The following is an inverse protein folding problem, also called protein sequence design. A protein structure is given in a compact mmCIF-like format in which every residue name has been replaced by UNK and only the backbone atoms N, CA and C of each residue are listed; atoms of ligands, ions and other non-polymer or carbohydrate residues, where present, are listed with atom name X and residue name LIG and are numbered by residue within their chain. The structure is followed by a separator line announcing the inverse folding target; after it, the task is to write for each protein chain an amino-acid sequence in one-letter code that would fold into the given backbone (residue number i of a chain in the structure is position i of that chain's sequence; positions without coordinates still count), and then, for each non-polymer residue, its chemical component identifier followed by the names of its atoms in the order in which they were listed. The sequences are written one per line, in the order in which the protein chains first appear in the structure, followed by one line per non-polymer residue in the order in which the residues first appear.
data_IF_973048482105
#
_entry.id   IF_973048482105
#
_cell.length_a   1.000
_cell.length_b   1.000
_cell.length_c   1.000
_cell.angle_alpha   90.00
_cell.angle_beta   90.00
_cell.angle_gamma   90.00
#
_symmetry.space_group_name_H-M   'P 1'
#
loop_
_entity.id
_entity.type
_entity.pdbx_description
1 polymer ?
#
# COMPACT_ATOMS: atom_id res chain seq x y z
N UNK A 1 9.60 7.00 -12.27
CA UNK A 1 9.61 6.04 -12.56
C UNK A 1 7.83 5.31 -11.65
N UNK A 2 7.76 4.39 -12.31
CA UNK A 2 6.47 3.71 -11.88
C UNK A 2 6.62 3.00 -10.52
N UNK A 3 6.15 2.87 -9.51
CA UNK A 3 5.78 2.19 -8.54
C UNK A 3 5.03 2.06 -8.07
N UNK A 4 5.22 1.03 -6.79
CA UNK A 4 3.47 0.45 -6.30
C UNK A 4 3.26 0.46 -4.90
N UNK A 5 2.72 1.30 -3.92
CA UNK A 5 2.97 1.74 -2.76
C UNK A 5 2.17 0.80 -1.93
N UNK A 6 2.78 -0.12 -0.88
CA UNK A 6 1.71 -0.77 -0.02
C UNK A 6 1.86 0.20 1.42
N UNK A 7 0.35 -0.17 1.70
CA UNK A 7 0.19 0.72 3.18
C UNK A 7 -1.14 0.61 3.83
N UNK A 8 -1.34 0.60 5.27
CA UNK A 8 -2.24 1.08 5.99
C UNK A 8 -3.08 2.52 6.25
N UNK A 9 -4.35 2.27 6.31
CA UNK A 9 -4.54 4.18 6.30
C UNK A 9 -4.79 4.01 8.16
N UNK A 10 -4.71 5.34 8.48
CA UNK A 10 -5.25 5.38 10.52
C UNK A 10 -6.27 4.46 10.64
N UNK A 11 -7.27 4.75 9.47
CA UNK A 11 -8.90 4.07 10.33
C UNK A 11 -9.33 2.68 9.68
N UNK A 12 -8.25 2.20 9.23
CA UNK A 12 -8.40 0.40 9.00
C UNK A 12 -7.15 -0.47 8.93
N UNK A 13 -7.33 -1.37 9.85
CA UNK A 13 -5.80 -2.31 9.27
C UNK A 13 -6.22 -3.04 7.55
N UNK A 14 -6.87 -2.95 6.92
CA UNK A 14 -7.14 -2.96 5.61
C UNK A 14 -5.66 -2.99 5.04
N UNK A 15 -4.71 -3.85 3.94
CA UNK A 15 -3.76 -3.69 3.47
C UNK A 15 -4.13 -2.97 2.05
N UNK A 16 -3.87 -1.76 1.95
CA UNK A 16 -4.03 -0.93 0.87
C UNK A 16 -2.98 -1.15 -0.23
N UNK A 17 -2.88 -0.62 -1.57
CA UNK A 17 -2.15 -0.85 -2.60
C UNK A 17 -2.24 0.50 -3.49
N UNK A 18 -1.62 1.04 -4.22
CA UNK A 18 -1.69 2.02 -4.87
C UNK A 18 -0.17 2.30 -5.84
N UNK A 19 -0.72 2.78 -7.32
CA UNK A 19 0.32 3.11 -8.86
C UNK A 19 0.65 4.24 -8.17
N UNK A 20 1.84 4.69 -8.07
CA UNK A 20 2.30 6.64 -8.00
C UNK A 20 3.71 6.38 -9.37
N UNK A 21 3.69 7.43 -9.52
CA UNK A 21 4.64 8.10 -10.40
C UNK A 21 5.66 8.92 -9.32
N UNK A 22 7.11 8.34 -9.32
CA UNK A 22 7.88 9.21 -8.57
C UNK A 22 8.99 9.61 -9.25
N UNK A 23 10.05 10.29 -8.26
CA UNK A 23 11.05 10.30 -8.92
C UNK A 23 12.16 9.97 -7.98
N UNK A 24 13.39 8.90 -8.77
CA UNK A 24 14.08 8.26 -8.19
C UNK A 24 15.78 9.10 -7.73
N UNK A 25 15.98 9.19 -6.61
CA UNK A 25 17.20 9.87 -6.60
C UNK A 25 18.71 9.05 -7.32
N UNK A 26 19.26 9.56 -7.30
CA UNK A 26 21.20 8.52 -7.76
C UNK A 26 21.70 7.65 -7.15
N UNK A 27 20.89 7.29 -5.74
CA UNK A 27 21.25 6.00 -5.07
C UNK A 27 20.52 4.71 -5.07
N UNK A 28 19.47 4.88 -5.76
CA UNK A 28 18.16 4.12 -6.43
C UNK A 28 17.03 4.06 -5.16
N UNK A 29 17.00 5.43 -4.34
CA UNK A 29 16.06 5.00 -3.44
C UNK A 29 15.12 6.20 -4.31
N UNK A 30 13.85 5.62 -4.00
CA UNK A 30 12.61 6.21 -4.29
C UNK A 30 12.02 7.37 -3.21
N UNK A 31 11.69 8.60 -3.52
CA UNK A 31 10.77 9.98 -2.77
C UNK A 31 9.32 9.31 -2.96
N UNK A 32 9.18 8.91 -1.84
CA UNK A 32 7.23 9.43 -1.61
C UNK A 32 6.82 10.60 -1.05
N UNK A 33 6.21 11.30 -1.54
CA UNK A 33 5.38 12.72 -1.18
C UNK A 33 5.52 12.90 0.15
N UNK A 34 5.68 13.67 0.98
CA UNK A 34 5.52 14.06 2.54
C UNK A 34 3.88 13.78 2.21
N UNK A 35 3.32 14.77 1.93
CA UNK A 35 1.62 14.95 1.62
C UNK A 35 0.82 13.20 1.50
N UNK A 36 1.47 12.30 0.56
CA UNK A 36 1.14 11.10 0.54
C UNK A 36 1.55 10.40 1.74
N UNK A 37 2.68 10.02 2.20
CA UNK A 37 2.16 9.96 3.33
C UNK A 37 1.84 10.03 4.82
N UNK A 38 1.35 11.13 4.78
CA UNK A 38 -0.06 11.69 5.84
C UNK A 38 -0.78 10.77 6.21
N UNK A 39 -0.99 10.24 7.13
CA UNK A 39 -2.35 9.29 7.59
C UNK A 39 -2.38 7.77 6.93
N UNK A 40 -0.79 7.36 6.52
CA UNK A 40 -0.29 6.29 6.07
C UNK A 40 0.74 5.72 6.37
N UNK A 41 0.32 4.63 7.46
CA UNK A 41 1.30 3.98 7.50
C UNK A 41 2.32 2.70 6.15
N UNK A 42 3.31 3.46 5.51
CA UNK A 42 4.04 2.68 3.96
C UNK A 42 4.45 2.04 4.74
N UNK A 43 3.90 0.50 4.30
CA UNK A 43 4.70 -1.35 4.63
C UNK A 43 5.65 -1.18 3.64
N UNK A 44 5.71 -1.11 2.26
CA UNK A 44 6.60 -1.88 1.10
C UNK A 44 6.34 -0.77 0.12
N UNK A 45 7.55 -0.68 -0.75
CA UNK A 45 7.37 0.43 -2.50
C UNK A 45 8.13 -0.99 -3.07
N UNK A 46 6.99 -1.37 -4.16
CA UNK A 46 7.85 -2.40 -5.37
C UNK A 46 8.05 -1.42 -6.74
N UNK A 47 9.28 -1.78 -7.29
CA UNK A 47 8.97 -0.88 -8.40
C UNK A 47 8.31 -1.80 -9.54
N UNK A 48 7.72 -0.82 -10.89
CA UNK A 48 6.63 -1.20 -11.53
C UNK A 48 5.20 -1.25 -11.16
N UNK A 49 4.64 -1.88 -11.49
CA UNK A 49 2.84 -1.96 -11.36
C UNK A 49 2.77 -3.49 -10.53
N UNK A 50 2.27 -3.64 -9.54
CA UNK A 50 2.13 -4.92 -8.85
C UNK A 50 0.53 -5.19 -8.56
N UNK A 51 0.15 -6.32 -9.32
CA UNK A 51 -1.12 -6.27 -8.27
C UNK A 51 -1.25 -7.62 -7.49
N UNK A 52 -1.64 -7.17 -6.32
CA UNK A 52 -1.53 -8.07 -4.86
C UNK A 52 -3.41 -8.65 -5.28
N UNK A 53 -3.01 -9.97 -5.16
CA UNK A 53 -3.48 -11.47 -5.75
C UNK A 53 -3.95 -11.35 -4.27
N UNK A 54 -3.83 -11.05 -3.39
CA UNK A 54 -4.53 -11.77 -2.21
C UNK A 54 -3.84 -11.05 -0.71
N UNK A 55 -5.01 -10.19 0.49
CA UNK A 55 -4.23 -9.53 1.43
C UNK A 55 -5.03 -9.85 2.70
N UNK A 56 -4.07 -9.91 3.73
CA UNK A 56 -4.63 -10.47 5.21
C UNK A 56 -5.94 -9.31 5.06
N UNK A 57 -6.79 -10.37 5.78
CA UNK A 57 -8.30 -9.91 5.73
C UNK A 57 -9.25 -10.00 4.90
N UNK A 58 -8.81 -10.42 3.51
CA UNK A 58 -10.04 -10.85 2.59
C UNK A 58 -10.57 -12.42 2.77
N UNK A 59 -10.08 -12.64 3.71
CA UNK A 59 -10.93 -14.47 3.85
C UNK A 59 -11.98 -13.92 5.29
N UNK A 60 -12.03 -12.70 5.53
CA UNK A 60 -12.34 -12.71 6.38
C UNK A 60 -13.88 -12.67 6.45
N UNK A 61 -14.49 -13.48 6.47
CA UNK A 61 -16.30 -14.24 6.21
C UNK A 61 -16.69 -13.29 7.25
N UNK A 62 -18.12 -12.19 6.82
CA UNK A 62 -18.51 -10.86 7.91
C UNK A 62 -18.77 -12.37 9.18
N UNK A 63 -18.78 -11.75 10.30
CA UNK A 63 -19.31 -12.47 12.03
C UNK A 63 -20.20 -12.76 12.05
N UNK A 64 -21.32 -12.53 11.03
CA UNK A 64 -22.75 -12.85 10.86
C UNK A 64 -23.15 -14.04 10.01
N UNK A 65 -22.38 -15.11 9.45
CA UNK A 65 -22.35 -16.07 8.98
C UNK A 65 -22.23 -17.49 10.53
N UNK A 66 -22.27 -17.04 11.58
CA UNK A 66 -22.64 -18.03 12.91
C UNK A 66 -23.64 -17.28 13.39
N UNK A 67 -24.94 -18.27 14.04
CA UNK A 67 -26.24 -17.71 14.49
C UNK A 67 -27.51 -16.97 13.62
#
# INVERSE_FOLDING_TARGET
MKVTVIYYDNNSLELHHKYLTVKTKSNGRVIIPEDYKKGKSIIAVCEGEVDVLNKVGDRILPVSACA
#
